data_IF_657663237422
#
_entry.id   IF_657663237422
#
_cell.length_a   1.000
_cell.length_b   1.000
_cell.length_c   1.000
_cell.angle_alpha   90.00
_cell.angle_beta   90.00
_cell.angle_gamma   90.00
#
_symmetry.space_group_name_H-M   'P 1'
#
loop_
_entity.id
_entity.type
_entity.pdbx_description
1 polymer ?
#
# COMPACT_ATOMS: atom_id res chain seq x y z
N UNK A 1 -18.76 9.32 -16.53
CA UNK A 1 -18.54 8.41 -15.81
C UNK A 1 -18.13 8.88 -14.57
N UNK A 2 -18.82 8.49 -13.23
CA UNK A 2 -19.06 8.93 -12.27
C UNK A 2 -20.65 9.30 -11.29
N UNK A 3 -21.29 8.20 -11.55
CA UNK A 3 -22.42 8.47 -10.51
C UNK A 3 -22.29 7.89 -9.39
N UNK A 4 -23.25 8.48 -8.25
CA UNK A 4 -22.52 8.29 -7.12
C UNK A 4 -23.43 6.65 -6.77
N UNK A 5 -22.69 6.27 -5.67
CA UNK A 5 -22.62 5.02 -5.29
C UNK A 5 -23.04 3.89 -6.18
N UNK A 6 -22.60 4.03 -7.57
CA UNK A 6 -22.28 3.02 -8.73
C UNK A 6 -20.79 2.38 -8.61
N UNK A 7 -20.32 2.03 -7.19
CA UNK A 7 -19.50 1.05 -6.95
C UNK A 7 -19.26 -0.32 -7.60
N UNK A 8 -18.16 -0.67 -8.27
CA UNK A 8 -18.04 -2.42 -8.47
C UNK A 8 -17.99 -3.17 -7.34
N UNK A 9 -19.31 -3.76 -6.89
CA UNK A 9 -19.10 -4.79 -5.54
C UNK A 9 -18.11 -6.03 -5.66
N UNK A 10 -18.50 -5.97 -6.86
CA UNK A 10 -17.96 -7.83 -6.96
C UNK A 10 -16.36 -7.70 -7.41
N UNK A 11 -15.35 -8.54 -6.97
CA UNK A 11 -13.90 -7.67 -7.02
C UNK A 11 -13.62 -9.30 -8.42
N UNK A 12 -13.79 -10.01 -8.54
CA UNK A 12 -13.68 -10.48 -9.95
C UNK A 12 -14.10 -10.21 -11.45
N UNK A 13 -14.68 -9.27 -11.28
CA UNK A 13 -15.18 -8.20 -12.57
C UNK A 13 -13.93 -7.87 -12.96
N UNK A 14 -12.87 -7.40 -12.30
CA UNK A 14 -11.61 -6.75 -12.66
C UNK A 14 -10.69 -7.54 -13.37
N UNK A 15 -10.84 -9.12 -13.39
CA UNK A 15 -10.08 -10.20 -13.85
C UNK A 15 -10.06 -10.13 -15.49
N UNK A 16 -11.04 -9.30 -15.69
CA UNK A 16 -10.99 -8.81 -17.18
C UNK A 16 -10.19 -8.20 -18.01
N UNK A 17 -9.15 -7.70 -17.11
CA UNK A 17 -8.02 -6.68 -17.24
C UNK A 17 -6.77 -7.02 -17.54
N UNK A 18 -7.06 -8.87 -17.44
CA UNK A 18 -5.91 -9.74 -17.50
C UNK A 18 -4.92 -9.67 -16.33
N UNK A 19 -3.85 -11.12 -15.98
CA UNK A 19 -3.49 -11.13 -14.73
C UNK A 19 -2.39 -9.99 -14.20
N UNK A 20 -1.44 -9.81 -14.90
CA UNK A 20 -0.78 -7.96 -15.03
C UNK A 20 -1.36 -7.15 -14.39
N UNK A 21 -2.58 -6.84 -14.76
CA UNK A 21 -3.30 -5.57 -14.07
C UNK A 21 -4.41 -5.65 -13.09
N UNK A 22 -4.55 -7.23 -12.60
CA UNK A 22 -5.70 -7.69 -11.93
C UNK A 22 -4.60 -8.05 -11.04
N UNK A 23 -3.27 -8.69 -10.47
CA UNK A 23 -2.72 -8.31 -9.73
C UNK A 23 -1.69 -7.20 -8.91
N UNK A 24 -1.62 -5.76 -10.24
CA UNK A 24 -1.47 -4.67 -9.54
C UNK A 24 -2.71 -3.80 -8.86
N UNK A 25 -3.70 -4.11 -9.48
CA UNK A 25 -4.82 -4.08 -8.43
C UNK A 25 -4.90 -4.42 -7.26
N UNK A 26 -4.53 -6.03 -7.21
CA UNK A 26 -4.86 -6.72 -5.73
C UNK A 26 -3.89 -5.56 -4.73
N UNK A 27 -2.38 -5.28 -5.14
CA UNK A 27 -1.88 -4.75 -4.89
C UNK A 27 -1.70 -3.49 -3.91
N UNK A 28 -2.55 -2.73 -5.05
CA UNK A 28 -2.51 -1.43 -4.98
C UNK A 28 -4.25 -1.41 -3.81
N UNK A 29 -5.18 -2.33 -3.85
CA UNK A 29 -5.86 -2.37 -3.16
C UNK A 29 -5.26 -2.77 -1.79
N UNK A 30 -4.51 -3.46 -1.23
CA UNK A 30 -3.85 -3.95 0.11
C UNK A 30 -3.29 -2.97 1.24
N UNK A 31 -2.07 -2.05 -0.33
CA UNK A 31 -1.39 -0.92 -0.28
C UNK A 31 -2.39 0.09 0.26
N UNK A 32 -3.63 0.63 -0.15
CA UNK A 32 -4.53 1.43 0.46
C UNK A 32 -5.66 0.90 1.84
N UNK A 33 -5.32 -0.02 1.94
CA UNK A 33 -6.17 -0.72 3.33
C UNK A 33 -5.33 -0.34 4.28
N UNK A 34 -3.78 -0.54 4.01
CA UNK A 34 -2.57 -0.87 5.65
C UNK A 34 -2.72 0.88 5.47
N UNK A 35 -2.86 1.89 4.53
CA UNK A 35 -2.84 3.16 4.69
C UNK A 35 -4.08 3.95 5.70
N UNK A 36 -5.33 3.48 5.31
CA UNK A 36 -6.66 3.90 5.85
C UNK A 36 -6.27 3.15 7.39
N UNK A 37 -6.09 2.22 7.24
CA UNK A 37 -5.97 1.36 8.87
C UNK A 37 -4.63 2.47 10.20
N UNK A 38 -4.06 3.20 9.21
CA UNK A 38 -3.15 4.17 10.06
C UNK A 38 -1.82 3.42 9.63
N UNK A 39 -1.46 2.57 8.99
CA UNK A 39 -0.21 1.98 8.96
C UNK A 39 0.56 2.51 7.84
N UNK A 40 1.70 2.43 7.15
CA UNK A 40 3.33 2.78 6.44
C UNK A 40 3.62 1.85 5.33
N UNK A 41 4.01 2.08 4.16
CA UNK A 41 4.18 1.52 3.06
C UNK A 41 6.10 1.57 3.20
N UNK A 42 6.48 0.08 3.51
CA UNK A 42 7.72 0.30 2.81
C UNK A 42 8.74 1.19 1.94
N UNK A 43 9.28 2.37 2.47
CA UNK A 43 9.70 3.51 1.27
C UNK A 43 10.95 2.99 0.42
N UNK A 44 11.69 1.54 0.86
CA UNK A 44 12.60 0.64 0.14
C UNK A 44 12.18 0.71 -1.16
N UNK A 45 13.06 1.17 -2.53
CA UNK A 45 12.57 0.38 -3.88
C UNK A 45 12.41 -1.01 -3.89
N UNK A 46 11.35 -1.53 -4.68
CA UNK A 46 11.05 -2.95 -4.73
C UNK A 46 10.95 -3.88 -3.49
N UNK A 47 10.68 -3.17 -2.21
CA UNK A 47 10.29 -3.99 -0.97
C UNK A 47 8.77 -3.55 -0.41
N UNK A 48 7.89 -2.00 -0.85
CA UNK A 48 6.55 -1.91 -0.43
C UNK A 48 5.63 -2.62 1.16
N UNK A 49 6.36 -3.06 1.48
CA UNK A 49 5.83 -4.18 2.57
C UNK A 49 4.76 -3.28 3.16
N UNK A 50 3.90 -3.92 3.52
CA UNK A 50 2.38 -2.74 4.26
C UNK A 50 2.96 -3.07 6.17
N UNK A 51 2.93 -1.90 6.65
CA UNK A 51 3.59 -2.07 7.89
C UNK A 51 2.40 -1.83 8.89
N UNK A 52 2.21 -1.94 10.20
CA UNK A 52 1.08 -1.49 10.78
C UNK A 52 1.29 -1.83 12.40
N UNK A 53 2.18 -0.54 12.49
CA UNK A 53 2.66 -0.26 13.77
C UNK A 53 1.79 -0.06 14.70
N UNK A 54 1.80 -0.17 16.24
CA UNK A 54 1.20 0.29 17.47
C UNK A 54 1.44 2.01 17.44
N UNK A 55 -0.40 1.86 18.24
CA UNK A 55 -0.07 3.27 18.29
C UNK A 55 0.70 4.02 19.22
N UNK A 56 1.67 5.27 18.71
CA UNK A 56 2.79 5.79 19.46
C UNK A 56 3.67 5.55 19.00
N UNK A 57 3.75 4.14 18.12
CA UNK A 57 5.70 3.22 17.93
C UNK A 57 6.11 5.14 17.61
N UNK A 58 7.38 5.15 17.26
CA UNK A 58 7.86 6.45 16.85
C UNK A 58 9.00 5.71 15.40
N UNK A 59 9.62 4.31 15.51
CA UNK A 59 10.50 3.66 14.97
C UNK A 59 9.42 2.54 14.67
N UNK A 60 9.16 2.33 13.04
CA UNK A 60 9.17 1.27 12.41
C UNK A 60 9.95 0.76 11.67
N UNK A 61 10.55 -0.75 12.03
CA UNK A 61 11.27 -1.57 11.42
C UNK A 61 10.55 -2.58 10.23
N UNK A 62 11.14 -2.36 8.88
CA UNK A 62 10.55 -3.51 7.77
C UNK A 62 11.00 -4.59 8.47
N UNK A 63 11.08 -5.24 9.65
CA UNK A 63 11.79 -6.77 10.13
C UNK A 63 11.43 -7.61 8.77
N UNK A 64 12.70 -8.14 8.39
CA UNK A 64 13.08 -9.23 7.28
C UNK A 64 12.45 -10.57 7.73
N UNK A 65 11.84 -10.96 8.96
CA UNK A 65 11.44 -12.38 9.42
C UNK A 65 10.66 -12.88 8.27
N UNK A 66 11.09 -14.09 7.77
CA UNK A 66 10.53 -15.05 6.44
C UNK A 66 10.52 -14.45 5.42
N UNK A 67 12.00 -13.30 5.58
CA UNK A 67 12.05 -12.57 3.32
C UNK A 67 11.19 -11.68 2.89
N UNK A 68 10.15 -11.01 3.95
CA UNK A 68 9.23 -10.51 3.61
C UNK A 68 10.06 -8.88 3.87
N UNK A 69 10.31 -8.55 4.67
CA UNK A 69 10.54 -7.70 4.83
C UNK A 69 12.03 -7.30 4.46
N UNK A 70 12.93 -5.59 4.40
CA UNK A 70 14.22 -5.36 3.89
C UNK A 70 14.95 -4.55 5.49
N UNK A 71 14.55 -4.81 6.61
CA UNK A 71 15.27 -4.59 7.65
C UNK A 71 15.52 -2.84 7.43
N UNK A 72 15.01 -2.21 6.50
CA UNK A 72 15.37 -0.72 7.31
C UNK A 72 14.04 -0.43 8.64
N UNK A 73 15.03 0.72 9.01
CA UNK A 73 13.73 1.03 10.22
C UNK A 73 14.06 2.71 9.64
N UNK A 74 12.66 3.39 9.67
CA UNK A 74 12.05 4.69 9.23
C UNK A 74 11.39 5.42 10.57
N UNK A 75 11.97 6.14 10.68
CA UNK A 75 11.48 7.30 11.70
C UNK A 75 10.44 8.27 11.15
N UNK A 76 9.76 8.52 11.86
CA UNK A 76 7.69 9.33 11.49
C UNK A 76 8.07 10.09 10.37
N UNK A 77 9.02 10.96 9.96
CA UNK A 77 9.32 12.62 9.81
C UNK A 77 8.66 12.55 7.77
N UNK A 78 8.05 11.32 7.19
CA UNK A 78 8.44 11.88 5.62
C UNK A 78 7.14 11.11 4.94
N UNK A 79 5.82 10.79 5.90
CA UNK A 79 4.95 10.18 5.52
C UNK A 79 3.93 10.85 4.36
N UNK A 80 3.79 12.05 4.78
CA UNK A 80 2.52 12.97 3.62
C UNK A 80 2.71 12.66 2.74
N UNK A 81 3.99 12.89 1.94
CA UNK A 81 4.57 13.25 0.62
C UNK A 81 4.53 11.17 -0.32
N UNK A 82 4.65 10.51 0.90
CA UNK A 82 4.86 8.96 0.45
C UNK A 82 3.38 8.97 -0.51
N UNK A 83 2.56 8.76 -0.12
CA UNK A 83 1.32 8.90 -0.77
C UNK A 83 0.47 9.77 -1.48
N UNK A 84 0.72 10.78 -1.52
CA UNK A 84 1.09 11.83 -2.67
C UNK A 84 1.34 11.42 -3.79
N UNK A 85 2.79 10.89 -3.35
CA UNK A 85 3.67 10.40 -4.83
C UNK A 85 3.32 9.19 -5.40
N UNK A 86 2.90 8.15 -4.52
CA UNK A 86 2.54 7.03 -4.97
C UNK A 86 1.38 6.93 -5.83
N UNK A 87 0.75 8.06 -5.45
CA UNK A 87 -0.81 7.96 -6.17
C UNK A 87 -1.07 9.00 -7.47
N UNK A 88 -0.22 10.05 -7.21
CA UNK A 88 0.54 10.70 -8.62
C UNK A 88 1.15 10.18 -9.39
N UNK A 89 2.30 9.67 -9.44
CA UNK A 89 3.30 8.85 -10.82
C UNK A 89 2.55 7.42 -10.98
N UNK A 90 1.53 6.48 -10.62
CA UNK A 90 1.31 5.72 -11.33
C UNK A 90 -0.02 5.70 -12.12
N UNK A 91 -0.30 7.04 -12.24
CA UNK A 91 -1.55 7.64 -13.51
C UNK A 91 -1.09 8.00 -14.87
#
# INVERSE_FOLDING_TARGET
AGCPNSLIKELHHFRILGEEQYTRYQQYGAEEYVLQMGGVLCPRPGCGAGLLPEQGQRKVTCEGGNGLGCGVSTDHIQWHLVVCTLLLWRL
#
